data_IF_131208817659
#
_entry.id   IF_131208817659
#
_cell.length_a   1.000
_cell.length_b   1.000
_cell.length_c   1.000
_cell.angle_alpha   90.00
_cell.angle_beta   90.00
_cell.angle_gamma   90.00
#
_symmetry.space_group_name_H-M   'P 1'
#
loop_
_entity.id
_entity.type
_entity.pdbx_description
1 polymer ?
#
# COMPACT_ATOMS: atom_id res chain seq x y z
N UNK A 1 18.88 18.06 25.55
CA UNK A 1 18.84 17.12 24.72
C UNK A 1 16.93 17.21 24.27
N UNK A 2 16.77 17.74 22.71
CA UNK A 2 15.59 17.94 22.20
C UNK A 2 15.33 16.93 22.14
N UNK A 3 13.84 16.78 22.14
CA UNK A 3 12.96 15.33 21.71
C UNK A 3 13.01 15.48 20.05
N UNK A 4 13.58 13.98 19.59
CA UNK A 4 13.53 13.68 18.20
C UNK A 4 11.58 13.96 17.23
N UNK A 5 12.30 14.53 15.96
CA UNK A 5 10.61 14.33 15.78
C UNK A 5 9.93 13.83 15.41
N UNK A 6 10.58 12.18 15.44
CA UNK A 6 9.88 10.99 15.66
C UNK A 6 8.75 11.08 17.12
N UNK A 7 8.89 12.00 18.07
CA UNK A 7 8.00 11.41 19.05
C UNK A 7 6.76 12.32 18.69
N UNK A 8 6.82 13.14 17.75
CA UNK A 8 5.79 13.86 17.11
C UNK A 8 4.77 13.28 16.25
N UNK A 9 5.62 12.33 15.81
CA UNK A 9 4.44 11.40 14.98
C UNK A 9 3.64 10.04 15.64
N UNK A 10 3.92 10.25 17.07
CA UNK A 10 3.26 9.44 17.45
C UNK A 10 1.56 10.42 18.18
N UNK A 11 1.81 11.04 18.43
CA UNK A 11 0.64 12.13 18.67
C UNK A 11 -0.53 11.94 17.66
N UNK A 12 0.05 12.00 16.15
CA UNK A 12 -0.82 11.89 14.76
C UNK A 12 -0.99 10.48 14.19
N UNK A 13 -1.12 9.52 14.68
CA UNK A 13 -1.23 8.05 14.20
C UNK A 13 -1.76 8.13 12.67
N UNK A 14 -2.35 8.87 12.52
CA UNK A 14 -2.96 8.84 10.95
C UNK A 14 -2.48 9.54 10.22
N UNK A 15 -0.81 9.06 9.19
CA UNK A 15 -0.37 10.15 8.22
C UNK A 15 -1.02 9.52 6.60
N UNK A 16 -0.88 10.63 5.93
CA UNK A 16 -0.80 10.12 4.68
C UNK A 16 0.00 9.28 4.29
N UNK A 17 -0.95 8.51 3.25
CA UNK A 17 0.00 7.15 2.75
C UNK A 17 0.41 7.53 1.47
N UNK A 18 0.28 9.01 0.71
CA UNK A 18 1.24 9.37 -0.44
C UNK A 18 2.49 9.45 -0.19
N UNK A 19 3.76 9.05 -1.10
CA UNK A 19 5.29 9.91 -0.87
C UNK A 19 4.93 11.15 -0.49
N UNK A 20 4.74 12.40 -1.34
CA UNK A 20 4.78 13.90 -1.69
C UNK A 20 4.04 14.30 -0.63
N UNK A 21 3.00 13.50 0.55
CA UNK A 21 1.97 14.47 1.31
C UNK A 21 2.77 13.89 2.67
N UNK A 22 2.91 15.38 3.42
CA UNK A 22 3.62 14.74 4.59
C UNK A 22 2.16 15.10 6.11
N UNK A 23 1.18 15.41 5.36
CA UNK A 23 -0.06 15.59 6.55
C UNK A 23 -0.14 14.38 7.46
N UNK A 24 -0.82 14.90 8.51
CA UNK A 24 -0.64 13.93 9.82
C UNK A 24 -1.95 14.25 10.62
N UNK A 25 -3.10 13.60 11.26
CA UNK A 25 -4.12 13.71 11.55
C UNK A 25 -4.34 12.63 13.08
N UNK A 26 -4.64 13.94 14.10
CA UNK A 26 -5.41 12.87 15.39
C UNK A 26 -6.32 11.75 15.19
N UNK A 27 -7.17 12.20 13.94
CA UNK A 27 -8.39 11.68 13.83
C UNK A 27 -8.64 11.20 12.68
N UNK A 28 -8.90 9.39 12.64
CA UNK A 28 -9.45 8.98 11.35
C UNK A 28 -9.79 9.69 10.63
N UNK A 29 -11.36 9.95 11.20
CA UNK A 29 -12.29 10.77 10.56
C UNK A 29 -11.74 11.70 9.29
N UNK A 30 -10.76 12.39 10.26
CA UNK A 30 -9.94 13.72 9.45
C UNK A 30 -9.16 13.30 8.23
N UNK A 31 -8.27 11.94 8.43
CA UNK A 31 -7.36 11.18 7.78
C UNK A 31 -7.68 10.83 6.51
N UNK A 32 -9.09 10.13 6.61
CA UNK A 32 -9.83 9.73 5.71
C UNK A 32 -10.49 10.63 4.49
N UNK A 33 -11.03 11.79 5.10
CA UNK A 33 -11.68 12.73 4.02
C UNK A 33 -10.42 12.91 3.43
N UNK A 34 -9.29 13.39 4.00
CA UNK A 34 -7.98 14.14 3.36
C UNK A 34 -7.69 13.09 2.18
N UNK A 35 -7.72 11.93 1.90
CA UNK A 35 -6.62 10.51 1.43
C UNK A 35 -7.82 10.70 0.19
N UNK A 36 -9.62 10.78 0.36
CA UNK A 36 -10.35 10.71 -0.54
C UNK A 36 -10.87 12.09 -1.45
N UNK A 37 -10.39 13.10 -1.19
CA UNK A 37 -10.83 14.36 -1.51
C UNK A 37 -9.59 14.72 -2.45
N UNK A 38 -8.02 14.21 -1.84
CA UNK A 38 -6.94 15.54 -1.86
C UNK A 38 -5.82 14.70 -3.05
N UNK A 39 -6.47 13.12 -2.70
CA UNK A 39 -5.56 11.93 -3.66
C UNK A 39 -6.11 10.86 -4.29
N UNK A 40 -5.44 10.78 -5.46
CA UNK A 40 -6.25 9.67 -6.56
C UNK A 40 -4.63 8.58 -6.82
N UNK A 41 -5.14 7.26 -6.38
CA UNK A 41 -4.22 6.12 -7.42
C UNK A 41 -4.48 6.11 -8.80
N UNK A 42 -3.88 6.64 -9.63
CA UNK A 42 -4.06 6.12 -10.94
C UNK A 42 -3.51 4.35 -11.29
N UNK A 43 -4.34 3.97 -12.25
CA UNK A 43 -4.37 2.80 -12.56
C UNK A 43 -2.62 2.59 -12.92
N UNK A 44 -2.19 1.66 -12.37
CA UNK A 44 -0.39 1.33 -12.45
C UNK A 44 0.11 -0.26 -12.34
N UNK A 45 1.35 -0.65 -12.55
CA UNK A 45 2.39 -1.67 -12.27
C UNK A 45 3.18 -1.19 -11.11
N UNK A 46 3.28 -1.89 -10.06
CA UNK A 46 4.23 -1.81 -8.91
C UNK A 46 5.45 -2.91 -9.56
N UNK A 47 6.26 -2.76 -9.70
CA UNK A 47 7.60 -4.08 -9.76
C UNK A 47 7.75 -4.45 -8.26
N UNK A 48 7.08 -6.09 -8.00
CA UNK A 48 7.62 -6.08 -7.09
C UNK A 48 9.08 -7.15 -7.11
N UNK A 49 9.48 -7.38 -8.66
CA UNK A 49 10.76 -7.71 -8.02
C UNK A 49 11.86 -7.35 -7.51
N UNK A 50 12.73 -8.00 -6.53
CA UNK A 50 14.27 -7.73 -6.62
C UNK A 50 15.10 -6.65 -7.34
N UNK A 51 15.86 -5.61 -6.94
CA UNK A 51 16.63 -5.38 -8.10
C UNK A 51 17.60 -6.03 -8.70
N UNK A 52 18.64 -6.60 -9.36
CA UNK A 52 19.43 -7.17 -9.86
C UNK A 52 20.62 -6.21 -9.86
N UNK A 53 20.70 -5.29 -9.52
CA UNK A 53 21.49 -4.33 -9.47
C UNK A 53 22.38 -5.02 -7.87
N UNK A 54 23.49 -5.39 -8.57
CA UNK A 54 24.73 -5.95 -7.84
C UNK A 54 25.20 -4.06 -6.99
N UNK A 55 24.79 -3.81 -6.08
CA UNK A 55 25.34 -2.13 -5.39
C UNK A 55 26.81 -2.82 -5.91
N UNK A 56 27.14 -2.15 -6.71
CA UNK A 56 29.22 -2.43 -6.71
C UNK A 56 29.79 -1.50 -5.37
N UNK A 57 29.20 -0.77 -4.89
CA UNK A 57 29.38 0.01 -3.81
C UNK A 57 29.59 -0.75 -2.23
N UNK A 58 29.05 -1.92 -2.22
CA UNK A 58 28.92 -2.73 -0.83
C UNK A 58 30.09 -3.24 -0.67
N UNK A 59 30.88 -2.12 -0.06
CA UNK A 59 32.37 -3.15 0.35
C UNK A 59 32.62 -3.64 1.54
N UNK A 60 31.16 -4.30 1.92
CA UNK A 60 30.87 -4.91 2.66
C UNK A 60 29.67 -6.40 2.88
N UNK A 61 30.05 -7.31 1.85
CA UNK A 61 29.49 -8.57 2.10
C UNK A 61 27.73 -8.38 2.27
N UNK A 62 27.23 -7.47 2.16
CA UNK A 62 25.84 -7.74 2.62
C UNK A 62 24.90 -7.73 1.34
N UNK A 63 24.67 -8.43 0.47
CA UNK A 63 23.26 -8.39 -0.76
C UNK A 63 22.43 -8.22 -0.49
N UNK A 64 21.80 -6.36 -0.80
CA UNK A 64 20.59 -5.98 -0.11
C UNK A 64 20.43 -6.18 -1.30
N UNK A 65 19.50 -7.02 -1.69
CA UNK A 65 18.37 -6.86 -3.00
C UNK A 65 17.12 -5.89 -2.65
N UNK A 66 17.49 -4.56 -2.68
CA UNK A 66 16.04 -3.87 -2.50
C UNK A 66 14.93 -4.15 -3.48
N UNK A 67 14.12 -4.38 -3.40
CA UNK A 67 12.73 -4.20 -3.95
C UNK A 67 13.11 -3.50 -5.76
N UNK A 68 12.56 -3.43 -6.67
CA UNK A 68 12.34 -2.44 -7.54
C UNK A 68 11.78 -1.52 -7.46
N UNK A 69 10.20 -1.79 -6.95
CA UNK A 69 9.35 -0.93 -7.04
C UNK A 69 9.07 -0.15 -8.08
N UNK A 70 9.85 0.11 -9.20
CA UNK A 70 9.22 0.44 -10.29
C UNK A 70 7.51 1.08 -10.85
N UNK A 71 6.91 2.16 -10.97
CA UNK A 71 5.80 1.79 -11.27
C UNK A 71 5.42 2.78 -12.77
N UNK A 72 4.75 1.49 -13.64
CA UNK A 72 4.94 1.99 -14.97
C UNK A 72 2.77 2.06 -14.93
N UNK A 73 2.49 3.18 -15.80
CA UNK A 73 1.19 3.12 -16.09
C UNK A 73 0.73 2.38 -17.51
N UNK A 74 1.45 1.81 -18.15
CA UNK A 74 0.69 0.73 -18.78
C UNK A 74 1.24 -0.85 -19.23
N UNK A 75 0.65 -1.55 -19.50
CA UNK A 75 0.86 -2.95 -19.42
C UNK A 75 2.27 -3.55 -20.13
N UNK A 76 2.37 -2.72 -21.25
CA UNK A 76 3.21 -2.69 -22.27
C UNK A 76 4.27 -2.11 -22.07
N UNK A 77 4.55 -1.33 -21.03
CA UNK A 77 5.56 -0.15 -20.30
C UNK A 77 6.12 -1.57 -19.13
N UNK A 78 5.08 -1.68 -18.37
CA UNK A 78 5.27 -2.83 -17.55
C UNK A 78 5.82 -4.54 -18.22
N UNK A 79 5.28 -5.05 -19.15
CA UNK A 79 6.46 -5.93 -19.70
C UNK A 79 7.64 -5.83 -20.49
N UNK A 80 8.10 -4.28 -20.66
CA UNK A 80 9.22 -4.06 -21.32
C UNK A 80 9.95 -4.11 -20.10
N UNK A 81 9.61 -3.92 -18.86
CA UNK A 81 10.29 -3.19 -17.88
C UNK A 81 11.23 -4.69 -17.56
N UNK A 82 9.83 -5.76 -17.35
CA UNK A 82 10.23 -7.23 -17.18
C UNK A 82 11.29 -7.77 -17.88
N UNK A 83 10.65 -7.73 -19.05
CA UNK A 83 11.85 -8.21 -20.01
C UNK A 83 13.25 -7.41 -19.70
N UNK A 84 13.46 -6.23 -20.16
CA UNK A 84 14.90 -5.20 -20.28
C UNK A 84 15.50 -5.83 -18.73
N UNK A 85 14.89 -5.44 -17.36
CA UNK A 85 15.93 -5.42 -16.33
C UNK A 85 15.81 -6.58 -15.58
N UNK A 86 14.87 -7.38 -15.92
CA UNK A 86 14.77 -8.70 -14.85
C UNK A 86 14.70 -10.02 -15.96
N UNK A 87 15.10 -9.86 -17.36
CA UNK A 87 15.48 -10.79 -18.24
C UNK A 87 14.31 -11.98 -18.42
N UNK A 88 13.00 -10.99 -18.29
CA UNK A 88 11.79 -11.99 -18.48
C UNK A 88 11.20 -12.45 -19.29
N UNK A 89 11.22 -13.13 -20.12
CA UNK A 89 10.82 -13.25 -22.02
C UNK A 89 9.57 -14.53 -21.62
N UNK A 90 9.24 -15.12 -20.67
CA UNK A 90 8.35 -15.80 -21.05
C UNK A 90 6.84 -14.89 -20.50
N UNK A 91 5.89 -15.35 -21.52
CA UNK A 91 4.91 -14.62 -22.20
C UNK A 91 3.94 -15.37 -20.56
N UNK A 92 4.17 -16.75 -20.14
CA UNK A 92 3.26 -16.91 -19.82
C UNK A 92 3.74 -16.29 -18.06
N UNK A 93 4.52 -15.87 -17.56
CA UNK A 93 5.62 -15.54 -16.92
C UNK A 93 5.03 -13.38 -16.56
N UNK A 94 4.96 -13.52 -17.82
CA UNK A 94 4.95 -11.69 -17.91
C UNK A 94 3.21 -11.45 -18.23
N UNK A 95 2.21 -12.29 -18.53
CA UNK A 95 0.97 -12.14 -17.82
C UNK A 95 0.52 -12.30 -16.28
N UNK A 96 1.00 -12.85 -16.02
CA UNK A 96 0.87 -13.52 -14.24
C UNK A 96 1.72 -12.63 -13.72
N UNK A 97 2.49 -12.21 -13.74
CA UNK A 97 3.54 -11.07 -13.37
C UNK A 97 2.45 -9.67 -13.21
N UNK A 98 1.92 -9.38 -14.66
CA UNK A 98 1.24 -8.27 -15.11
C UNK A 98 0.22 -7.96 -13.74
N UNK A 99 -0.28 -9.78 -13.81
CA UNK A 99 -1.98 -9.71 -13.20
C UNK A 99 -1.12 -9.47 -11.63
N UNK A 100 -0.24 -9.63 -11.21
CA UNK A 100 0.33 -9.65 -9.42
C UNK A 100 0.30 -8.49 -8.81
N UNK A 101 0.79 -8.01 -10.34
CA UNK A 101 1.88 -6.58 -9.93
C UNK A 101 0.66 -4.95 -10.32
N UNK A 102 -0.36 -5.08 -10.48
CA UNK A 102 -1.51 -4.65 -10.95
C UNK A 102 -2.39 -3.82 -10.11
N UNK A 103 -1.97 -2.64 -10.30
CA UNK A 103 -3.17 -1.44 -8.91
C UNK A 103 -3.88 -0.64 -9.94
N UNK A 104 -5.40 -1.13 -9.25
CA UNK A 104 -6.82 -0.69 -9.94
C UNK A 104 -6.77 0.96 -9.92
N UNK A 105 -7.78 1.10 -10.76
CA UNK A 105 -8.12 2.97 -11.25
C UNK A 105 -8.80 3.36 -10.13
N UNK A 106 -8.54 4.08 -8.69
CA UNK A 106 -9.11 4.32 -7.63
C UNK A 106 -8.97 3.05 -6.92
N UNK A 107 -8.21 1.74 -7.07
CA UNK A 107 -8.59 0.54 -6.07
C UNK A 107 -9.06 -0.33 -6.61
N UNK A 108 -9.81 -0.51 -7.83
CA UNK A 108 -11.22 -0.65 -8.44
C UNK A 108 -10.41 -2.45 -9.04
N UNK A 109 -9.43 -2.73 -8.99
CA UNK A 109 -9.05 -4.47 -9.17
C UNK A 109 -7.97 -4.36 -7.91
N UNK A 110 -7.63 -3.77 -7.21
CA UNK A 110 -6.45 -4.04 -5.82
C UNK A 110 -6.12 -3.09 -5.73
N UNK A 111 -5.13 -3.07 -4.52
CA UNK A 111 -4.74 -1.26 -4.03
C UNK A 111 -3.87 -2.03 -3.39
N UNK A 112 -2.16 -1.41 -2.95
CA UNK A 112 -0.75 -1.58 -2.51
C UNK A 112 -1.52 -1.02 -1.08
N UNK A 113 -0.98 -1.86 -0.52
CA UNK A 113 -1.03 -1.81 0.95
C UNK A 113 0.79 -1.50 1.38
N UNK A 114 1.50 -0.46 1.54
CA UNK A 114 2.86 -0.12 2.22
C UNK A 114 3.32 -0.86 3.26
N UNK A 115 2.24 -1.64 4.21
CA UNK A 115 2.11 -1.80 5.55
C UNK A 115 2.40 -3.37 5.67
N UNK A 116 2.02 -4.26 3.95
CA UNK A 116 1.49 -5.49 4.00
C UNK A 116 3.16 -5.59 2.89
N UNK A 117 3.07 -4.66 1.82
CA UNK A 117 4.28 -4.45 1.31
C UNK A 117 3.82 -5.20 -0.32
N UNK A 118 2.29 -5.39 -0.33
CA UNK A 118 1.50 -6.44 -1.33
C UNK A 118 0.21 -5.46 -1.52
N UNK A 119 -0.32 -6.04 -2.92
CA UNK A 119 -1.47 -5.17 -3.86
C UNK A 119 -1.97 -6.52 -3.01
N UNK A 120 -2.94 -5.89 -2.40
CA UNK A 120 -4.43 -6.76 -1.39
C UNK A 120 -5.13 -6.81 -3.03
N UNK A 121 -6.20 -7.81 -2.90
CA UNK A 121 -7.20 -8.00 -4.48
C UNK A 121 -8.28 -6.96 -3.49
N UNK A 122 -9.13 -6.66 -4.28
CA UNK A 122 -10.61 -6.20 -3.28
C UNK A 122 -11.93 -7.32 -3.07
N UNK A 123 -12.07 -7.27 -2.17
CA UNK A 123 -12.88 -8.30 -1.31
C UNK A 123 -14.28 -7.94 -1.81
N UNK A 124 -15.23 -6.96 -2.06
CA UNK A 124 -16.26 -6.91 -2.29
C UNK A 124 -16.85 -6.61 -3.84
N UNK A 125 -17.78 -6.76 -4.52
CA UNK A 125 -18.25 -5.91 -5.96
C UNK A 125 -18.84 -4.53 -5.67
N UNK A 126 -18.68 -4.19 -4.84
CA UNK A 126 -19.06 -2.81 -4.30
C UNK A 126 -18.27 -1.72 -4.88
N UNK A 127 -18.75 -0.19 -5.21
CA UNK A 127 -18.42 0.68 -5.50
C UNK A 127 -17.68 1.65 -4.47
N UNK A 128 -17.40 1.16 -3.14
CA UNK A 128 -16.46 1.35 -2.24
C UNK A 128 -14.95 0.86 -2.30
N UNK A 129 -13.72 0.48 -3.51
CA UNK A 129 -12.82 0.16 -3.16
C UNK A 129 -11.73 1.00 -2.71
N UNK A 130 -12.02 2.34 -2.88
CA UNK A 130 -11.58 3.17 -1.80
C UNK A 130 -11.02 3.49 -0.15
N UNK A 131 -12.96 2.91 0.12
CA UNK A 131 -12.96 2.30 1.26
C UNK A 131 -12.39 1.57 2.16
N UNK A 132 -12.66 0.31 1.29
CA UNK A 132 -12.27 -0.70 1.84
C UNK A 132 -10.63 -0.55 1.74
N UNK A 133 -9.66 -0.14 1.18
CA UNK A 133 -8.32 0.11 1.21
C UNK A 133 -7.95 1.29 2.50
N UNK A 134 -8.74 2.29 2.71
CA UNK A 134 -8.85 3.36 4.35
C UNK A 134 -8.81 2.49 5.34
N UNK A 135 -9.88 1.31 5.44
CA UNK A 135 -10.35 0.55 6.26
C UNK A 135 -9.28 -0.48 6.58
N UNK A 136 -8.45 -0.95 5.67
CA UNK A 136 -7.32 -2.24 5.59
C UNK A 136 -6.22 -1.23 6.13
N UNK A 137 -5.82 -0.36 5.72
CA UNK A 137 -4.51 0.67 6.29
C UNK A 137 -5.26 0.77 7.81
N UNK A 138 -5.94 1.44 8.05
CA UNK A 138 -6.41 1.59 9.64
C UNK A 138 -6.23 0.65 10.37
N UNK A 139 -6.83 -0.78 9.91
CA UNK A 139 -6.64 -1.81 11.10
C UNK A 139 -4.80 -2.13 10.97
N UNK A 140 -4.21 -1.51 10.41
CA UNK A 140 -2.80 -1.79 10.50
C UNK A 140 -2.44 -0.56 11.55
N UNK A 141 -3.04 0.58 11.65
CA UNK A 141 -2.96 1.43 12.79
C UNK A 141 -3.18 1.24 13.89
N UNK A 142 -4.30 0.81 14.04
CA UNK A 142 -5.68 1.06 15.32
C UNK A 142 -5.48 -0.67 15.78
N UNK A 143 -5.13 -1.52 15.05
CA UNK A 143 -5.14 -3.11 16.04
C UNK A 143 -3.82 -3.71 16.16
N UNK A 144 -2.96 -3.25 15.25
CA UNK A 144 -1.53 -3.84 14.63
C UNK A 144 -0.65 -3.10 15.56
N UNK A 145 -0.86 -1.54 15.77
CA UNK A 145 -0.84 -0.37 16.56
C UNK A 145 0.94 -0.11 15.33
N UNK A 146 0.38 -0.47 14.20
CA UNK A 146 1.77 -0.09 13.33
C UNK A 146 2.04 1.67 13.08
N UNK A 147 3.39 1.83 12.66
CA UNK A 147 3.31 3.53 12.95
C UNK A 147 3.72 3.62 11.29
N UNK A 148 2.80 4.86 11.07
CA UNK A 148 3.00 5.78 9.53
C UNK A 148 4.69 5.63 9.32
N UNK A 149 5.56 5.86 10.28
CA UNK A 149 6.74 5.46 9.66
C UNK A 149 7.43 4.38 8.87
N UNK A 150 6.82 2.93 8.84
CA UNK A 150 6.68 2.05 8.60
C UNK A 150 6.24 1.74 7.24
N UNK A 151 5.42 2.32 6.94
CA UNK A 151 4.78 2.57 5.41
C UNK A 151 5.12 2.51 4.20
N UNK A 152 5.41 1.66 3.62
CA UNK A 152 6.21 1.82 2.20
C UNK A 152 5.35 2.75 1.12
N UNK A 153 5.99 3.79 0.71
CA UNK A 153 5.08 4.23 -0.87
C UNK A 153 5.04 3.52 -1.52
N UNK A 154 4.12 3.55 -2.39
CA UNK A 154 3.78 3.04 -3.74
C UNK A 154 5.10 2.91 -4.61
N UNK A 155 5.99 3.68 -5.11
CA UNK A 155 6.84 3.89 -6.02
C UNK A 155 8.18 4.11 -5.12
N UNK A 156 8.47 3.72 -3.92
CA UNK A 156 9.90 3.71 -3.15
C UNK A 156 9.43 1.92 -2.40
N UNK A 157 11.20 1.32 -2.51
CA UNK A 157 11.51 0.29 -1.64
C UNK A 157 11.08 0.13 -0.55
N UNK A 158 11.69 1.67 0.04
CA UNK A 158 12.26 1.85 1.47
C UNK A 158 10.95 2.51 2.23
N UNK A 159 10.49 2.65 3.50
CA UNK A 159 10.17 2.88 4.59
C UNK A 159 10.00 4.08 4.57
N UNK A 160 8.74 5.64 4.97
CA UNK A 160 8.69 6.89 4.93
C UNK A 160 9.51 6.89 6.18
N UNK A 161 9.93 6.40 7.39
CA UNK A 161 10.84 6.52 8.11
C UNK A 161 12.64 6.62 7.59
N UNK A 162 12.82 5.42 6.79
CA UNK A 162 14.08 5.37 6.19
C UNK A 162 14.07 6.38 5.13
N UNK A 163 12.89 6.72 4.44
CA UNK A 163 13.36 8.42 3.39
C UNK A 163 13.46 9.47 4.23
N UNK A 164 13.22 9.36 5.03
CA UNK A 164 13.48 10.82 5.93
C UNK A 164 14.63 10.59 6.88
N UNK A 165 15.21 9.65 7.82
CA UNK A 165 16.34 9.26 7.76
C UNK A 165 17.34 10.11 6.87
N UNK A 166 17.59 9.54 5.49
CA UNK A 166 18.64 9.71 4.91
C UNK A 166 18.50 11.32 3.88
N UNK A 167 17.15 11.96 4.24
CA UNK A 167 17.32 13.22 3.94
C UNK A 167 17.94 14.11 4.65
N UNK A 168 18.12 13.85 6.50
CA UNK A 168 18.71 14.64 7.17
C UNK A 168 20.31 14.42 7.74
N UNK A 169 20.66 13.41 6.85
CA UNK A 169 22.51 13.33 6.97
C UNK A 169 22.83 14.21 6.01
N UNK A 170 22.39 14.65 4.87
CA UNK A 170 22.55 14.90 3.95
C UNK A 170 22.73 16.48 3.69
N UNK A 171 21.83 17.19 4.88
CA UNK A 171 22.16 18.51 5.15
C UNK A 171 22.56 19.14 6.46
N UNK A 172 23.70 18.45 6.58
CA UNK A 172 24.45 19.15 7.36
C UNK A 172 25.91 19.48 7.79
N UNK A 173 25.71 20.67 6.75
CA UNK A 173 26.43 21.58 6.77
C UNK A 173 26.31 22.68 6.54
N UNK A 174 25.49 23.55 6.34
CA UNK A 174 24.69 25.12 6.92
C UNK A 174 23.50 25.03 7.68
N UNK A 175 24.01 25.50 9.02
CA UNK A 175 23.62 26.06 9.91
C UNK A 175 22.36 27.17 9.80
N UNK A 176 21.43 26.57 9.69
CA UNK A 176 20.01 26.93 9.97
C UNK A 176 18.86 26.37 10.86
N UNK A 177 18.81 27.12 11.95
CA UNK A 177 17.26 26.76 12.96
C UNK A 177 16.02 27.13 12.33
N UNK A 178 15.53 26.05 11.34
CA UNK A 178 14.26 26.12 10.78
C UNK A 178 13.31 25.20 11.09
N UNK A 179 12.51 25.69 11.70
CA UNK A 179 11.24 24.79 12.19
C UNK A 179 10.46 24.22 11.35
N UNK A 180 9.80 22.82 11.84
CA UNK A 180 9.16 21.49 11.58
C UNK A 180 8.13 22.51 10.61
N UNK A 181 8.34 22.96 9.57
CA UNK A 181 6.78 22.99 8.75
C UNK A 181 5.37 23.65 9.86
N UNK A 182 5.33 24.31 9.83
CA UNK A 182 3.58 24.48 10.40
C UNK A 182 2.86 24.96 9.51
N UNK A 183 2.40 24.11 8.59
CA UNK A 183 1.33 24.56 7.85
C UNK A 183 0.04 24.40 9.04
N UNK A 184 0.00 25.16 9.76
CA UNK A 184 -1.30 25.81 10.36
C UNK A 184 -2.39 26.46 9.39
N UNK A 185 -3.31 25.58 8.98
CA UNK A 185 -4.45 26.16 8.07
C UNK A 185 -5.46 25.87 9.61
N UNK A 186 -5.27 26.42 10.07
CA UNK A 186 -6.45 26.67 11.10
C UNK A 186 -7.53 27.22 10.35
N UNK A 187 -7.96 27.02 9.10
CA UNK A 187 -10.12 27.43 8.51
C UNK A 187 -10.86 26.40 9.39
N UNK A 188 -11.03 27.31 10.46
CA UNK A 188 -12.54 27.72 11.08
C UNK A 188 -13.55 28.02 10.05
N UNK A 189 -14.33 27.37 9.46
CA UNK A 189 -15.13 27.96 8.74
C UNK A 189 -16.66 26.79 9.34
N UNK A 190 -17.10 27.11 10.13
CA UNK A 190 -18.93 26.87 10.06
C UNK A 190 -19.25 26.79 8.71
N UNK A 191 -19.67 25.44 8.12
CA UNK A 191 -21.25 25.65 7.71
C UNK A 191 -21.94 24.42 7.55
N UNK A 192 -22.90 24.01 7.48
CA UNK A 192 -23.52 22.55 7.49
C UNK A 192 -23.96 22.03 6.50
N UNK A 193 -23.68 20.72 6.32
CA UNK A 193 -25.17 19.76 5.23
C UNK A 193 -24.59 18.55 5.12
N UNK A 194 -25.66 17.47 4.73
CA UNK A 194 -26.69 17.33 6.47
C UNK A 194 -26.39 15.41 6.15
N UNK A 195 -27.03 14.75 7.20
CA UNK A 195 -27.03 13.51 7.41
C UNK A 195 -27.50 12.62 5.95
N UNK A 196 -26.68 11.81 5.89
CA UNK A 196 -27.68 10.25 5.39
C UNK A 196 -27.08 9.11 5.66
N UNK A 197 -27.85 8.18 6.59
CA UNK A 197 -27.71 7.32 6.96
C UNK A 197 -26.68 6.41 7.59
N UNK A 198 -26.56 6.26 9.32
CA UNK A 198 -26.63 5.34 10.13
C UNK A 198 -25.45 4.44 9.89
N UNK A 199 -24.02 5.20 10.23
CA UNK A 199 -23.07 3.93 10.85
C UNK A 199 -23.01 4.32 12.38
N UNK A 200 -22.81 3.56 13.29
CA UNK A 200 -22.87 2.95 14.69
C UNK A 200 -21.19 3.31 15.13
N UNK A 201 -20.86 4.52 15.32
CA UNK A 201 -19.77 4.60 16.22
C UNK A 201 -19.72 3.69 17.82
N UNK A 202 -19.27 2.23 17.69
CA UNK A 202 -18.43 2.10 19.49
C UNK A 202 -18.10 0.79 18.90
N UNK A 203 -16.94 0.68 18.69
CA UNK A 203 -16.24 -0.91 19.27
C UNK A 203 -16.34 -1.89 18.59
N UNK A 204 -16.50 -1.79 16.66
CA UNK A 204 -15.96 -3.23 16.58
C UNK A 204 -14.71 -3.45 16.68
N UNK A 205 -14.87 -5.10 17.23
CA UNK A 205 -13.98 -5.54 17.50
C UNK A 205 -12.47 -5.43 16.63
N UNK A 206 -11.13 -5.35 16.64
CA UNK A 206 -10.46 -5.82 15.51
C UNK A 206 -10.57 -7.72 15.09
N UNK A 207 -11.18 -7.49 13.96
CA UNK A 207 -11.17 -8.84 13.23
C UNK A 207 -9.80 -8.83 12.37
N UNK A 208 -9.49 -9.91 13.03
CA UNK A 208 -8.18 -10.45 12.64
C UNK A 208 -8.20 -10.64 10.76
N UNK A 209 -8.15 -9.89 9.67
CA UNK A 209 -7.95 -10.26 8.53
C UNK A 209 -6.80 -10.65 8.16
N UNK A 210 -6.29 -11.71 8.56
CA UNK A 210 -5.50 -13.22 8.73
C UNK A 210 -6.24 -14.46 8.35
N UNK A 211 -6.36 -15.13 7.24
CA UNK A 211 -6.07 -16.14 7.17
C UNK A 211 -7.77 -17.12 6.81
N UNK A 212 -8.37 -17.24 5.33
CA UNK A 212 -9.02 -18.75 5.33
C UNK A 212 -7.99 -19.18 4.38
N UNK A 213 -7.24 -20.01 4.35
CA UNK A 213 -6.21 -21.04 3.89
C UNK A 213 -8.03 -21.63 3.70
N UNK A 214 -8.57 -22.43 2.84
CA UNK A 214 -9.76 -23.28 2.58
C UNK A 214 -8.80 -25.13 2.50
N UNK A 215 -8.92 -25.49 3.29
CA UNK A 215 -8.17 -26.54 3.30
C UNK A 215 -8.78 -27.58 2.31
N UNK A 216 -8.14 -27.99 0.84
CA UNK A 216 -9.11 -28.67 0.24
C UNK A 216 -8.78 -30.43 0.54
N UNK A 217 -10.43 -30.71 0.78
CA UNK A 217 -10.49 -32.18 1.09
C UNK A 217 -9.93 -33.36 -0.02
N UNK A 218 -8.75 -33.82 0.27
CA UNK A 218 -8.56 -34.69 -0.92
C UNK A 218 -9.29 -35.94 -1.51
N UNK A 219 -11.24 -35.48 -1.10
CA UNK A 219 -11.51 -37.12 -1.26
C UNK A 219 -12.55 -37.42 -2.28
N UNK A 220 -12.75 -36.30 -2.75
CA UNK A 220 -14.01 -36.13 -4.35
C UNK A 220 -13.48 -36.41 -5.64
N UNK A 221 -12.41 -37.42 -5.80
CA UNK A 221 -12.49 -37.66 -6.99
C UNK A 221 -12.12 -39.25 -7.53
N UNK A 222 -13.52 -39.23 -7.73
CA UNK A 222 -13.70 -40.68 -8.15
C UNK A 222 -15.85 -40.97 -8.66
N UNK A 223 -15.77 -40.14 -9.61
CA UNK A 223 -17.23 -40.87 -10.21
C UNK A 223 -17.27 -40.10 -11.32
N UNK A 224 -17.14 -41.09 -12.40
CA UNK A 224 -17.20 -40.93 -14.16
C UNK A 224 -18.35 -41.01 -14.34
N UNK A 225 -19.09 -40.57 -15.24
CA UNK A 225 -20.25 -40.60 -15.61
C UNK A 225 -20.39 -41.37 -16.48
N UNK A 226 -21.28 -42.72 -15.93
CA UNK A 226 -21.69 -43.77 -16.63
C UNK A 226 -22.40 -43.93 -18.17
N UNK A 227 -22.20 -43.78 -19.07
CA UNK A 227 -22.29 -44.02 -20.32
C UNK A 227 -24.09 -44.85 -20.42
N UNK A 228 -25.22 -44.00 -20.73
CA UNK A 228 -26.59 -44.79 -20.93
C UNK A 228 -26.36 -45.94 -22.23
N UNK A 229 -26.30 -46.92 -22.18
CA UNK A 229 -27.45 -48.24 -23.63
C UNK A 229 -28.33 -47.46 -23.96
N UNK A 230 -28.37 -47.14 -25.13
CA UNK A 230 -29.49 -47.62 -26.44
C UNK A 230 -29.73 -48.80 -26.07
N UNK A 231 -30.89 -49.00 -26.21
CA UNK A 231 -31.31 -50.51 -26.44
C UNK A 231 -32.20 -50.13 -27.41
N UNK A 232 -32.15 -51.02 -28.17
CA UNK A 232 -33.02 -51.22 -29.83
C UNK A 232 -34.15 -50.60 -30.45
#
# INVERSE_FOLDING_TARGET
MPPRNHEKCHEKPYGCTFPDCPEAYKSRRKWKAHENNEHWIPKSWRCRLPTDQLDLSATLGEYNREECAKIMHTREGFWKHLQSTHGISSRKILVDEATACFIGDKGSDGFWCGFCREIKPRSTEDFAAWDERLDHVQAHIDCEHRLMDEWVPVDKARTKGEIFAVTLDVDSDEDSDEDCSQSIIDLHLDDPWPLRSSYTDANAPCVNHQLHEAERDPDLENQAPKKRKRNF
#
